data_IF_169529367620
#
_entry.id   IF_169529367620
#
_cell.length_a   1.000
_cell.length_b   1.000
_cell.length_c   1.000
_cell.angle_alpha   90.00
_cell.angle_beta   90.00
_cell.angle_gamma   90.00
#
_symmetry.space_group_name_H-M   'P 1'
#
loop_
_entity.id
_entity.type
_entity.pdbx_description
1 polymer ?
#
# COMPACT_ATOMS: atom_id res chain seq x y z
N UNK A 1 -4.72 2.36 10.98
CA UNK A 1 -5.33 2.90 12.34
C UNK A 1 -4.80 2.04 13.89
N UNK A 2 -5.29 0.68 13.56
CA UNK A 2 -4.92 -0.35 14.74
C UNK A 2 -3.53 -0.60 14.49
N UNK A 3 -2.63 -0.54 13.51
CA UNK A 3 -1.33 -0.51 14.11
C UNK A 3 -0.57 0.21 14.50
N UNK A 4 -0.94 1.29 14.10
CA UNK A 4 -0.39 2.45 14.55
C UNK A 4 -0.35 2.34 15.61
N UNK A 5 -2.10 2.06 16.64
CA UNK A 5 -2.56 2.58 17.93
C UNK A 5 -1.77 1.38 18.34
N UNK A 6 -1.37 0.38 18.01
CA UNK A 6 -0.47 -0.77 19.00
C UNK A 6 0.81 -0.34 18.77
N UNK A 7 1.96 0.20 17.90
CA UNK A 7 2.77 1.07 17.73
C UNK A 7 3.21 1.55 19.13
N UNK A 8 2.18 2.42 19.49
CA UNK A 8 2.44 3.81 20.06
C UNK A 8 2.69 2.88 21.45
N UNK A 9 1.61 2.02 21.64
CA UNK A 9 1.57 1.14 22.84
C UNK A 9 2.67 0.79 22.86
N UNK A 10 3.40 0.02 22.21
CA UNK A 10 4.64 -0.74 22.11
C UNK A 10 5.79 -0.06 22.18
N UNK A 11 5.68 1.31 22.00
CA UNK A 11 7.12 2.32 22.32
C UNK A 11 6.76 3.38 23.75
N UNK A 12 6.00 2.51 24.71
CA UNK A 12 5.26 3.11 26.15
C UNK A 12 4.58 4.33 25.82
N UNK A 13 3.97 4.57 25.38
CA UNK A 13 2.77 5.62 25.33
C UNK A 13 1.49 5.21 25.82
N UNK A 14 1.18 5.97 26.59
CA UNK A 14 -0.22 5.63 27.14
C UNK A 14 -1.36 5.71 26.00
N UNK A 15 -1.37 4.66 25.19
CA UNK A 15 -2.96 5.22 24.36
C UNK A 15 -4.25 5.39 24.62
N UNK A 16 -4.45 4.62 25.38
CA UNK A 16 -5.82 4.72 26.15
C UNK A 16 -6.12 6.31 26.61
N UNK A 17 -5.14 7.28 26.86
CA UNK A 17 -4.88 8.37 27.82
C UNK A 17 -4.87 9.15 27.03
N UNK A 18 -4.21 9.28 25.53
CA UNK A 18 -4.26 10.32 24.86
C UNK A 18 -4.48 9.95 23.45
N UNK A 19 -4.53 9.00 22.86
CA UNK A 19 -5.25 8.80 21.67
C UNK A 19 -6.31 8.29 21.66
N UNK A 20 -7.04 8.72 20.19
CA UNK A 20 -8.52 8.59 19.80
C UNK A 20 -7.71 7.85 18.27
N UNK A 21 -9.34 7.12 17.81
CA UNK A 21 -8.81 6.00 16.64
C UNK A 21 -9.95 6.58 16.10
N UNK A 22 -10.02 6.86 14.79
CA UNK A 22 -10.80 7.72 13.79
C UNK A 22 -11.27 6.65 12.96
N UNK A 23 -12.19 6.00 12.62
CA UNK A 23 -12.51 4.95 11.28
C UNK A 23 -14.08 4.74 11.44
N UNK A 24 -14.64 3.81 10.43
CA UNK A 24 -15.58 3.12 10.62
C UNK A 24 -15.90 2.78 12.37
N UNK A 25 -17.56 3.24 12.42
CA UNK A 25 -17.94 2.71 13.20
C UNK A 25 -17.40 3.55 15.44
N UNK A 26 -16.00 4.76 15.13
CA UNK A 26 -16.02 5.76 16.54
C UNK A 26 -16.54 6.85 15.74
N UNK A 27 -16.55 7.77 17.18
CA UNK A 27 -17.06 8.75 16.95
C UNK A 27 -16.00 10.01 16.49
N UNK A 28 -16.46 11.12 15.64
CA UNK A 28 -15.32 12.31 15.08
C UNK A 28 -15.33 13.16 16.54
N UNK A 29 -15.92 13.31 17.38
CA UNK A 29 -15.81 13.56 18.68
C UNK A 29 -14.67 13.10 19.84
N UNK A 30 -13.99 13.71 19.93
CA UNK A 30 -12.83 13.27 20.92
C UNK A 30 -12.39 14.64 21.75
N UNK A 31 -11.79 13.99 22.83
CA UNK A 31 -10.63 14.73 23.95
C UNK A 31 -9.52 14.71 24.29
N UNK A 32 -9.32 13.61 23.02
CA UNK A 32 -7.65 13.06 23.26
C UNK A 32 -6.82 14.09 22.70
N UNK A 33 -5.83 14.27 22.90
CA UNK A 33 -4.93 15.05 22.46
C UNK A 33 -4.12 14.78 21.13
N UNK A 34 -3.90 13.02 20.80
CA UNK A 34 -3.69 12.76 19.40
C UNK A 34 -5.01 11.84 18.49
N UNK A 35 -5.19 11.89 17.37
CA UNK A 35 -6.08 11.91 16.52
C UNK A 35 -5.06 10.41 15.38
N UNK A 36 -5.52 9.51 15.59
CA UNK A 36 -5.44 8.46 14.73
C UNK A 36 -5.89 7.83 13.48
N UNK A 37 -6.28 8.42 12.63
CA UNK A 37 -7.17 8.49 11.84
C UNK A 37 -7.06 7.85 9.97
N UNK A 38 -8.12 7.70 9.19
CA UNK A 38 -7.87 7.19 8.26
C UNK A 38 -8.55 8.59 6.74
N UNK A 39 -7.98 8.95 6.18
CA UNK A 39 -8.23 10.05 5.05
C UNK A 39 -9.95 10.00 5.22
N UNK A 40 -10.28 8.55 4.66
CA UNK A 40 -11.83 8.28 4.32
C UNK A 40 -12.83 8.89 5.21
N UNK A 41 -12.44 8.61 6.61
CA UNK A 41 -13.09 9.23 7.99
C UNK A 41 -12.60 11.05 8.07
N UNK A 42 -12.01 11.08 7.51
CA UNK A 42 -11.53 13.09 7.69
C UNK A 42 -12.12 13.85 6.70
N UNK A 43 -11.76 13.66 5.43
CA UNK A 43 -11.98 14.48 3.77
C UNK A 43 -13.61 14.98 3.82
N UNK A 44 -14.86 14.54 4.46
CA UNK A 44 -16.15 15.08 4.43
C UNK A 44 -16.09 15.59 5.55
N UNK A 45 -15.52 16.29 6.44
CA UNK A 45 -15.41 16.65 7.48
C UNK A 45 -15.74 18.16 7.66
N UNK A 46 -16.14 19.00 8.19
CA UNK A 46 -16.26 20.22 7.88
C UNK A 46 -14.69 21.24 8.79
N UNK A 47 -14.40 22.11 7.73
CA UNK A 47 -13.02 22.90 7.94
C UNK A 47 -13.14 23.10 9.56
N UNK A 48 -14.22 23.46 10.24
CA UNK A 48 -14.43 24.01 11.97
C UNK A 48 -13.52 22.50 12.75
N UNK A 49 -13.38 21.69 11.86
CA UNK A 49 -13.36 20.35 12.76
C UNK A 49 -11.94 20.27 12.94
N UNK A 50 -11.28 20.54 11.66
CA UNK A 50 -9.60 20.73 12.05
C UNK A 50 -8.75 21.88 12.45
N UNK A 51 -9.88 23.12 13.09
CA UNK A 51 -8.88 24.34 13.30
C UNK A 51 -8.70 23.57 14.94
N UNK A 52 -8.64 22.74 16.12
CA UNK A 52 -8.18 22.20 17.30
C UNK A 52 -7.27 21.52 16.72
N UNK A 53 -6.42 21.53 15.50
CA UNK A 53 -4.95 20.56 15.02
C UNK A 53 -4.19 21.87 14.92
N UNK A 54 -3.09 21.93 15.67
CA UNK A 54 -1.91 22.79 15.55
C UNK A 54 -0.26 21.66 15.10
N UNK A 55 -0.73 20.20 14.99
CA UNK A 55 -0.04 19.18 14.20
C UNK A 55 -0.27 18.36 13.38
N UNK A 56 -0.05 18.34 12.29
CA UNK A 56 -0.13 16.65 11.54
C UNK A 56 0.80 16.40 11.13
N UNK A 57 0.48 15.18 10.68
CA UNK A 57 1.67 13.74 10.36
C UNK A 57 0.81 13.02 9.52
N UNK A 58 1.03 13.47 7.99
CA UNK A 58 0.88 12.65 6.90
C UNK A 58 1.85 11.03 6.81
N UNK A 59 1.41 10.18 7.12
CA UNK A 59 1.44 8.76 6.26
C UNK A 59 1.70 8.31 5.07
N UNK A 60 2.60 7.78 4.76
CA UNK A 60 2.73 7.61 2.77
C UNK A 60 2.41 9.57 2.27
N UNK A 61 2.74 9.90 2.84
CA UNK A 61 2.93 11.63 2.34
C UNK A 61 2.66 11.87 0.44
N UNK A 62 3.80 11.14 -0.09
CA UNK A 62 3.26 10.99 -1.39
C UNK A 62 1.91 10.66 -1.98
N UNK A 63 1.14 10.09 -1.40
CA UNK A 63 0.19 10.19 -2.14
C UNK A 63 -0.80 11.49 -1.97
N UNK A 64 -0.70 12.31 -1.15
CA UNK A 64 -1.11 13.45 -0.91
C UNK A 64 -1.58 14.74 -2.05
N UNK A 65 -0.48 14.16 -3.00
CA UNK A 65 -1.17 14.69 -4.74
C UNK A 65 -2.88 14.33 -5.32
N UNK A 66 -3.08 13.87 -4.69
CA UNK A 66 -4.94 13.31 -4.43
C UNK A 66 -5.84 14.10 -3.75
N UNK A 67 -7.18 14.31 -4.64
CA UNK A 67 -7.85 15.82 -4.25
C UNK A 67 -8.32 15.45 -2.98
N UNK A 68 -8.65 14.45 -2.24
CA UNK A 68 -8.71 14.36 -0.86
C UNK A 68 -8.37 14.48 0.06
N UNK A 69 -6.85 13.95 -0.05
CA UNK A 69 -5.55 14.08 0.79
C UNK A 69 -5.73 15.76 0.88
N UNK A 70 -5.35 16.14 -0.54
CA UNK A 70 -5.32 17.72 -1.04
C UNK A 70 -6.15 18.39 0.50
N UNK A 71 -7.27 18.45 -0.05
CA UNK A 71 -8.10 19.24 0.58
C UNK A 71 -8.42 19.24 1.98
N UNK A 72 -7.86 18.43 2.86
CA UNK A 72 -7.96 17.62 4.08
C UNK A 72 -7.14 18.85 4.55
N UNK A 73 -5.63 18.74 4.03
CA UNK A 73 -4.83 20.18 4.01
C UNK A 73 -5.16 21.43 4.07
N UNK A 74 -6.22 21.78 3.25
CA UNK A 74 -6.19 22.87 2.82
C UNK A 74 -7.01 23.07 4.07
N UNK A 75 -8.00 22.42 4.53
CA UNK A 75 -8.75 22.57 5.94
C UNK A 75 -8.26 22.76 6.79
N UNK A 76 -6.74 22.42 7.26
CA UNK A 76 -5.96 22.85 8.56
C UNK A 76 -5.56 23.99 8.32
N UNK A 77 -5.96 25.09 8.11
CA UNK A 77 -5.58 26.50 8.23
C UNK A 77 -4.67 26.68 9.14
N UNK A 78 -5.07 26.29 10.52
CA UNK A 78 -4.59 27.03 12.23
C UNK A 78 -3.55 26.09 12.49
N UNK A 79 -3.25 24.92 11.65
CA UNK A 79 -2.20 23.51 11.75
C UNK A 79 -0.54 24.76 11.11
N UNK A 80 -0.11 24.61 12.61
CA UNK A 80 1.25 24.99 12.58
C UNK A 80 2.55 24.39 11.70
N UNK A 81 2.36 22.90 12.60
CA UNK A 81 3.32 22.29 12.08
C UNK A 81 2.67 20.88 11.16
N UNK A 82 3.34 20.89 10.18
CA UNK A 82 2.51 19.55 8.75
C UNK A 82 4.08 18.62 8.33
N UNK A 83 4.30 17.70 8.40
CA UNK A 83 5.49 16.58 8.83
C UNK A 83 4.66 15.44 7.89
N UNK A 84 5.41 15.64 6.81
CA UNK A 84 5.04 14.26 5.65
C UNK A 84 5.71 13.66 6.01
N UNK A 85 5.83 12.01 6.18
CA UNK A 85 6.78 10.56 5.69
C UNK A 85 6.63 10.36 4.96
N UNK A 86 7.38 9.88 4.13
CA UNK A 86 7.05 8.42 2.85
C UNK A 86 8.90 7.38 2.70
N UNK A 87 8.38 6.52 2.39
CA UNK A 87 9.86 5.78 2.22
C UNK A 87 9.76 6.15 0.44
N UNK A 88 9.37 6.27 -0.08
CA UNK A 88 9.33 6.61 -1.71
C UNK A 88 8.96 7.80 -1.90
N UNK A 89 9.80 8.73 -2.88
CA UNK A 89 9.21 10.21 -3.74
C UNK A 89 8.89 10.01 -5.03
N UNK A 90 7.85 10.16 -5.54
CA UNK A 90 8.08 10.00 -7.17
C UNK A 90 8.71 11.03 -7.82
N UNK A 91 9.80 10.69 -8.64
CA UNK A 91 10.34 11.73 -9.67
C UNK A 91 9.79 12.52 -10.37
N UNK A 92 8.56 12.88 -10.09
CA UNK A 92 7.88 13.78 -11.25
C UNK A 92 7.76 15.14 -10.56
N UNK A 93 8.56 16.43 -10.73
CA UNK A 93 8.59 17.91 -10.38
C UNK A 93 7.57 18.51 -9.89
N UNK A 94 6.02 17.68 -11.00
CA UNK A 94 4.93 18.76 -10.72
C UNK A 94 4.43 17.92 -9.27
N UNK A 95 4.59 16.78 -8.26
CA UNK A 95 4.27 16.65 -7.66
C UNK A 95 5.62 16.69 -6.31
N UNK A 96 6.30 16.93 -6.58
CA UNK A 96 7.15 17.42 -5.33
C UNK A 96 6.87 18.38 -4.91
N UNK A 97 6.38 19.58 -6.59
CA UNK A 97 6.01 20.89 -5.58
C UNK A 97 4.93 21.36 -4.92
N UNK A 98 3.61 20.30 -5.08
CA UNK A 98 2.38 19.91 -4.64
C UNK A 98 2.72 19.67 -3.24
N UNK A 99 3.76 18.62 -2.70
CA UNK A 99 4.50 17.93 -1.95
C UNK A 99 4.62 19.21 -0.63
N UNK A 100 6.03 19.84 -1.40
CA UNK A 100 6.31 21.14 -0.89
C UNK A 100 5.97 22.04 -0.64
N UNK A 101 4.48 22.39 -1.28
CA UNK A 101 3.37 23.55 -0.78
C UNK A 101 2.66 22.80 0.39
N UNK A 102 2.04 21.29 0.50
CA UNK A 102 1.63 21.07 2.05
C UNK A 102 2.77 20.48 3.33
N UNK A 103 3.78 20.38 2.73
CA UNK A 103 4.40 20.08 3.96
C UNK A 103 5.84 20.62 4.19
N UNK A 104 5.96 21.45 3.01
CA UNK A 104 7.91 22.33 2.73
C UNK A 104 8.70 21.65 2.33
N UNK A 105 9.93 22.32 2.59
CA UNK A 105 10.53 21.32 1.93
C UNK A 105 11.43 19.99 2.21
N UNK A 106 11.37 19.46 1.33
CA UNK A 106 11.68 17.62 1.19
C UNK A 106 13.38 17.37 1.94
N UNK A 107 13.28 16.85 3.01
CA UNK A 107 14.66 16.42 3.42
C UNK A 107 14.63 14.65 3.46
N UNK A 108 15.94 14.42 2.63
CA UNK A 108 16.01 13.02 2.63
C UNK A 108 16.93 12.65 4.06
N UNK A 109 16.35 11.91 4.99
CA UNK A 109 16.78 11.29 5.93
C UNK A 109 18.01 9.98 6.06
N UNK A 110 17.50 9.43 5.12
CA UNK A 110 18.52 8.24 4.38
C UNK A 110 18.10 7.80 3.38
N UNK A 111 18.68 6.27 2.82
CA UNK A 111 18.34 5.91 1.91
C UNK A 111 18.60 3.83 1.85
N UNK A 112 17.53 3.26 0.97
CA UNK A 112 17.60 1.92 1.08
C UNK A 112 18.89 1.56 0.96
N UNK A 113 19.67 1.70 0.66
CA UNK A 113 21.20 1.14 -0.08
C UNK A 113 21.70 1.50 1.43
N UNK A 114 21.89 2.91 2.00
CA UNK A 114 22.83 2.96 3.02
C UNK A 114 22.15 1.98 4.68
N UNK A 115 20.83 1.67 4.26
CA UNK A 115 20.02 0.82 5.58
C UNK A 115 20.63 -0.62 5.32
N UNK A 116 20.83 -1.03 4.11
CA UNK A 116 21.68 -2.50 3.93
C UNK A 116 22.37 -2.36 4.09
N UNK A 117 23.31 -1.46 3.83
CA UNK A 117 24.54 -1.73 4.24
C UNK A 117 25.09 -1.39 5.65
N UNK A 118 24.09 -0.65 6.67
CA UNK A 118 24.12 -0.97 8.07
C UNK A 118 23.32 -2.37 8.32
N UNK A 119 22.75 -3.14 7.57
CA UNK A 119 22.37 -4.13 7.60
C UNK A 119 20.83 -4.56 8.53
N UNK A 120 20.53 -3.08 8.91
CA UNK A 120 19.21 -2.61 9.14
C UNK A 120 17.99 -3.25 8.15
N UNK A 121 18.15 -3.36 7.19
CA UNK A 121 17.13 -4.01 6.36
C UNK A 121 18.26 -5.37 5.68
N UNK A 122 17.04 -6.07 5.26
CA UNK A 122 17.36 -7.12 4.38
C UNK A 122 18.09 -7.20 2.93
N UNK A 123 18.97 -7.69 2.77
CA UNK A 123 19.13 -7.53 1.10
C UNK A 123 18.01 -7.75 0.67
N UNK A 124 17.96 -6.96 -0.50
CA UNK A 124 17.12 -7.28 -1.45
C UNK A 124 17.31 -7.31 -3.02
N UNK A 125 17.89 -8.53 -3.54
CA UNK A 125 17.45 -8.56 -5.05
C UNK A 125 15.93 -8.94 -6.22
N UNK A 126 16.32 -8.17 -7.02
CA UNK A 126 15.48 -7.87 -7.90
C UNK A 126 15.42 -8.66 -9.38
N UNK A 127 14.62 -9.73 -9.63
CA UNK A 127 15.22 -10.32 -10.85
C UNK A 127 14.20 -10.43 -11.64
N UNK A 128 13.98 -9.53 -12.67
CA UNK A 128 13.26 -9.18 -14.05
C UNK A 128 13.21 -10.92 -15.22
N UNK A 129 11.76 -11.66 -14.78
CA UNK A 129 11.67 -12.65 -15.77
C UNK A 129 10.45 -11.91 -16.99
N UNK A 130 11.84 -12.09 -17.92
CA UNK A 130 10.73 -11.58 -19.48
C UNK A 130 10.34 -12.69 -20.01
N UNK A 131 9.06 -12.76 -20.02
CA UNK A 131 8.09 -14.01 -20.56
C UNK A 131 8.17 -13.48 -22.39
N UNK A 132 8.56 -14.34 -22.73
CA UNK A 132 7.85 -13.76 -24.76
C UNK A 132 6.91 -14.73 -24.56
N UNK A 133 5.85 -13.64 -25.58
CA UNK A 133 5.08 -14.42 -26.48
C UNK A 133 5.64 -14.89 -28.30
N UNK A 134 4.46 -15.65 -28.97
CA UNK A 134 4.87 -15.67 -29.92
C UNK A 134 4.49 -14.57 -30.84
N UNK A 135 5.06 -14.30 -32.14
CA UNK A 135 4.75 -13.19 -33.23
C UNK A 135 3.22 -13.02 -33.00
N UNK A 136 2.46 -14.35 -33.67
CA UNK A 136 1.10 -14.06 -33.93
C UNK A 136 0.81 -13.50 -32.54
N UNK A 137 0.53 -14.00 -31.74
CA UNK A 137 -0.33 -13.55 -30.11
C UNK A 137 -0.44 -12.02 -29.94
N UNK A 138 1.28 -11.80 -30.18
CA UNK A 138 1.64 -10.38 -29.82
C UNK A 138 1.28 -9.31 -30.79
N UNK A 139 0.99 -9.75 -32.43
CA UNK A 139 -0.01 -9.54 -33.27
C UNK A 139 -1.42 -8.81 -33.33
N UNK A 140 -2.21 -9.90 -32.79
CA UNK A 140 -3.44 -10.40 -31.82
C UNK A 140 -3.00 -9.20 -31.26
N UNK A 141 -2.95 -9.57 -29.95
CA UNK A 141 -3.09 -8.59 -29.36
C UNK A 141 -2.87 -6.89 -29.06
N UNK A 142 -1.65 -6.73 -30.02
CA UNK A 142 -1.28 -5.24 -30.63
C UNK A 142 -2.40 -4.52 -31.00
N UNK A 143 -3.39 -4.67 -31.89
CA UNK A 143 -4.30 -4.99 -32.68
C UNK A 143 -5.82 -4.40 -31.53
N UNK A 144 -5.70 -4.73 -30.41
CA UNK A 144 -6.78 -4.37 -29.59
C UNK A 144 -6.74 -3.13 -28.19
N UNK A 145 -7.54 -3.57 -27.91
CA UNK A 145 -7.34 -2.15 -26.64
C UNK A 145 -6.85 -3.03 -25.41
N UNK A 146 -6.63 -2.07 -24.59
CA UNK A 146 -6.28 -2.20 -23.32
C UNK A 146 -6.47 -3.49 -22.44
N UNK A 147 -7.18 -3.57 -22.19
CA UNK A 147 -8.36 -5.06 -21.69
C UNK A 147 -7.93 -5.80 -22.27
N UNK A 148 -8.13 -5.84 -23.89
CA UNK A 148 -8.06 -7.07 -24.65
C UNK A 148 -6.54 -7.70 -24.07
N UNK A 149 -5.25 -7.28 -24.08
CA UNK A 149 -4.51 -7.25 -23.72
C UNK A 149 -4.19 -7.69 -22.15
N UNK A 150 -4.79 -6.99 -21.20
CA UNK A 150 -4.73 -7.90 -19.66
C UNK A 150 -5.61 -8.99 -19.82
N UNK A 151 -7.11 -8.91 -20.42
CA UNK A 151 -7.99 -10.40 -20.50
C UNK A 151 -6.67 -11.73 -21.03
N UNK A 152 -5.68 -11.05 -21.99
CA UNK A 152 -4.98 -12.31 -22.12
C UNK A 152 -3.97 -11.99 -21.74
N UNK A 153 -2.80 -11.32 -21.00
CA UNK A 153 -2.20 -11.86 -20.36
C UNK A 153 -2.67 -12.61 -19.04
N UNK A 154 -3.69 -12.15 -18.54
CA UNK A 154 -4.36 -13.09 -17.19
C UNK A 154 -5.19 -14.66 -17.20
N UNK A 155 -5.25 -14.96 -18.88
CA UNK A 155 -6.06 -16.38 -19.40
C UNK A 155 -4.65 -17.11 -19.63
N UNK A 156 -3.54 -16.34 -20.35
CA UNK A 156 -2.43 -17.26 -20.44
C UNK A 156 -2.21 -18.59 -19.80
N UNK A 157 -2.92 -19.49 -20.39
CA UNK A 157 -2.32 -20.40 -19.54
C UNK A 157 -0.42 -21.13 -19.11
N UNK A 158 0.17 -20.62 -20.29
CA UNK A 158 1.86 -20.98 -20.26
C UNK A 158 2.12 -19.58 -19.23
N UNK A 159 1.88 -18.50 -19.50
CA UNK A 159 2.05 -17.95 -18.01
C UNK A 159 1.49 -18.28 -16.76
N UNK A 160 0.72 -18.57 -16.58
CA UNK A 160 0.18 -19.48 -15.08
C UNK A 160 0.96 -20.61 -14.58
N UNK A 161 1.01 -21.56 -15.85
CA UNK A 161 2.14 -22.77 -15.56
C UNK A 161 3.29 -22.03 -15.33
N UNK A 162 4.00 -21.10 -15.60
CA UNK A 162 5.30 -20.29 -15.49
C UNK A 162 5.19 -20.06 -14.38
N UNK A 163 4.01 -19.10 -13.48
CA UNK A 163 4.05 -18.68 -12.25
C UNK A 163 3.77 -19.68 -11.07
N UNK A 164 2.81 -20.13 -11.57
CA UNK A 164 2.97 -21.74 -10.95
C UNK A 164 4.37 -22.49 -10.50
N UNK A 165 4.83 -23.18 -11.43
CA UNK A 165 6.11 -23.78 -11.64
C UNK A 165 7.12 -23.04 -10.47
N UNK A 166 7.53 -21.58 -11.03
CA UNK A 166 8.33 -20.68 -10.19
C UNK A 166 7.94 -20.62 -8.58
N UNK A 167 6.57 -20.53 -8.14
CA UNK A 167 5.85 -20.25 -6.68
C UNK A 167 6.40 -21.86 -5.60
N UNK A 168 6.19 -22.74 -6.99
CA UNK A 168 6.59 -24.31 -6.17
C UNK A 168 8.26 -24.64 -6.12
N UNK A 169 8.99 -24.14 -7.06
CA UNK A 169 10.28 -24.26 -6.93
C UNK A 169 11.00 -23.46 -6.13
N UNK A 170 10.87 -22.27 -5.74
CA UNK A 170 11.05 -21.26 -4.55
C UNK A 170 11.39 -22.08 -3.07
N UNK A 171 11.98 -22.01 -2.65
CA UNK A 171 12.32 -22.50 -1.29
C UNK A 171 11.93 -21.60 -0.24
N UNK A 172 11.47 -22.09 0.67
CA UNK A 172 10.73 -20.65 1.79
C UNK A 172 9.53 -20.05 1.34
N UNK A 173 8.99 -18.96 1.96
CA UNK A 173 7.56 -18.18 2.23
C UNK A 173 7.75 -17.31 1.22
N UNK A 174 6.71 -17.79 0.22
CA UNK A 174 6.83 -16.95 -1.11
C UNK A 174 4.97 -16.69 -1.15
N UNK A 175 5.69 -15.05 -1.85
CA UNK A 175 4.28 -14.27 -1.77
C UNK A 175 4.17 -14.29 -3.29
N UNK A 176 3.13 -14.55 -3.90
CA UNK A 176 2.44 -13.95 -5.32
C UNK A 176 1.54 -12.87 -5.50
N UNK A 177 2.02 -11.90 -5.57
CA UNK A 177 0.92 -11.11 -5.27
C UNK A 177 0.10 -10.74 -6.97
N UNK A 178 -1.33 -10.45 -6.71
CA UNK A 178 -1.82 -10.02 -8.24
C UNK A 178 -3.18 -9.12 -8.01
N UNK A 179 -3.61 -8.53 -8.70
CA UNK A 179 -3.96 -7.44 -9.06
C UNK A 179 -5.81 -7.56 -8.77
N UNK A 180 -5.98 -8.92 -10.10
CA UNK A 180 -7.34 -8.84 -10.53
C UNK A 180 -7.89 -10.30 -9.45
N UNK A 181 -8.72 -9.97 -8.65
CA UNK A 181 -9.10 -11.30 -7.36
C UNK A 181 -9.45 -12.18 -8.22
N UNK A 182 -10.34 -12.13 -8.94
CA UNK A 182 -11.49 -13.48 -9.61
C UNK A 182 -10.63 -14.11 -10.93
N UNK A 183 -10.52 -13.00 -11.86
CA UNK A 183 -9.60 -13.29 -13.03
C UNK A 183 -8.13 -13.91 -12.93
N UNK A 184 -7.64 -13.51 -12.02
CA UNK A 184 -6.22 -13.84 -12.01
C UNK A 184 -5.84 -14.76 -10.82
N UNK A 185 -6.40 -14.03 -9.58
CA UNK A 185 -6.14 -14.52 -8.13
C UNK A 185 -6.25 -15.83 -7.77
N UNK A 186 -7.62 -16.01 -7.92
CA UNK A 186 -8.49 -16.73 -7.73
C UNK A 186 -7.84 -18.32 -8.61
N UNK A 187 -8.01 -18.11 -9.70
CA UNK A 187 -7.16 -19.23 -10.53
C UNK A 187 -5.29 -19.29 -10.31
N UNK A 188 -4.75 -18.83 -10.51
CA UNK A 188 -3.54 -19.00 -9.53
C UNK A 188 -3.47 -19.43 -8.06
N UNK A 189 -3.98 -19.55 -7.60
CA UNK A 189 -4.31 -19.97 -6.21
C UNK A 189 -4.54 -21.37 -6.25
N UNK A 190 -6.09 -21.64 -7.15
CA UNK A 190 -6.41 -22.69 -7.81
C UNK A 190 -5.39 -23.81 -8.09
N UNK A 191 -4.41 -23.30 -9.07
CA UNK A 191 -3.84 -24.36 -9.85
C UNK A 191 -2.11 -24.48 -8.82
N UNK A 192 -1.91 -23.92 -7.75
CA UNK A 192 -0.63 -23.95 -7.49
C UNK A 192 -1.22 -24.74 -6.29
N UNK A 193 -2.41 -24.47 -5.65
CA UNK A 193 -3.14 -25.61 -4.51
C UNK A 193 -3.08 -27.28 -5.09
N UNK A 194 -3.38 -27.31 -6.26
CA UNK A 194 -3.58 -28.56 -6.33
C UNK A 194 -1.88 -29.15 -6.93
N UNK A 195 -0.95 -28.78 -7.16
CA UNK A 195 0.27 -29.05 -7.24
C UNK A 195 1.34 -28.74 -6.26
N UNK A 196 0.68 -28.14 -5.24
CA UNK A 196 1.77 -28.12 -3.78
C UNK A 196 1.58 -29.32 -3.33
N UNK A 197 2.67 -29.72 -2.74
CA UNK A 197 2.69 -31.06 -1.82
C UNK A 197 1.69 -30.79 -0.56
N UNK A 198 1.60 -31.89 0.67
CA UNK A 198 1.10 -31.27 2.17
C UNK A 198 2.05 -30.81 2.80
N UNK A 199 3.31 -31.09 2.45
CA UNK A 199 4.29 -30.28 3.53
C UNK A 199 3.90 -28.41 3.07
N UNK A 200 3.31 -27.75 2.19
CA UNK A 200 3.40 -26.68 1.56
C UNK A 200 2.00 -26.09 1.75
N UNK A 201 1.81 -25.02 2.84
CA UNK A 201 0.46 -24.15 3.03
C UNK A 201 0.27 -23.43 1.73
N UNK A 202 -1.06 -23.79 0.93
CA UNK A 202 -1.20 -22.41 0.04
C UNK A 202 -2.60 -21.34 0.77
N UNK A 203 -2.28 -20.44 0.77
CA UNK A 203 -3.39 -19.14 1.44
C UNK A 203 -3.48 -18.59 0.39
N UNK A 204 -5.04 -17.88 0.28
CA UNK A 204 -5.43 -17.06 -1.05
C UNK A 204 -6.00 -15.88 0.26
N UNK A 205 -5.71 -14.54 0.36
CA UNK A 205 -5.60 -13.76 0.81
C UNK A 205 -5.98 -12.50 0.02
N UNK A 206 -7.29 -11.58 0.28
CA UNK A 206 -7.64 -10.42 -1.02
C UNK A 206 -8.80 -9.75 -0.05
N UNK A 207 -9.03 -8.20 0.07
CA UNK A 207 -10.00 -7.60 0.44
C UNK A 207 -10.94 -7.70 0.91
N UNK A 208 -11.92 -9.18 0.33
CA UNK A 208 -13.06 -9.58 0.79
C UNK A 208 -12.88 -10.68 1.79
N UNK A 209 -11.59 -11.02 2.59
CA UNK A 209 -11.04 -12.33 3.84
C UNK A 209 -11.16 -11.11 4.79
N UNK A 210 -11.73 -12.03 6.05
CA UNK A 210 -12.27 -11.11 7.19
C UNK A 210 -10.59 -10.94 7.85
N UNK A 211 -10.53 -9.66 8.85
CA UNK A 211 -9.13 -9.74 9.45
C UNK A 211 -8.82 -10.54 9.90
N UNK A 212 -9.54 -11.59 10.88
CA UNK A 212 -8.62 -12.57 11.71
C UNK A 212 -8.53 -13.91 10.84
N UNK A 213 -8.75 -14.01 9.60
CA UNK A 213 -8.96 -15.04 8.54
C UNK A 213 -7.23 -14.34 8.15
N UNK A 214 -6.75 -13.28 8.06
CA UNK A 214 -5.45 -12.90 7.46
C UNK A 214 -4.04 -13.39 8.76
N UNK A 215 -4.35 -13.11 9.80
CA UNK A 215 -3.31 -13.59 10.72
C UNK A 215 -3.00 -14.97 11.01
#
# INVERSE_FOLDING_TARGET
VEQMYSDFESYGWNVKRYCHRLYSGYSNQTDKKVLISTWQSLYKLPKKYFEQFGVVFGDEAHLFKSKSLTEIMTKLTDCKYRIGLTGTLDGAHTHKLVLEGLFGAVNKVTSTKKLMDKQQLSNLVVRCLILKHTVENSKMVASGKYQDEIDYLVSSKSRQNFIRNLALKIKGNTLVLFQLVEKHGKNLHEIIKEKANDERKVFYIFGGVEADERE
#
